data_IF_380102162924
#
_entry.id   IF_380102162924
#
_cell.length_a   1.000
_cell.length_b   1.000
_cell.length_c   1.000
_cell.angle_alpha   90.00
_cell.angle_beta   90.00
_cell.angle_gamma   90.00
#
_symmetry.space_group_name_H-M   'P 1'
#
loop_
_entity.id
_entity.type
_entity.pdbx_description
1 polymer ?
#
# COMPACT_ATOMS: atom_id res chain seq x y z
N UNK A 1 12.76 -25.14 -6.87
CA UNK A 1 13.80 -24.60 -6.04
C UNK A 1 13.80 -22.99 -5.51
N UNK A 2 13.26 -22.68 -4.79
CA UNK A 2 14.05 -20.86 -4.03
C UNK A 2 15.25 -21.09 -3.87
N UNK A 3 15.77 -20.47 -4.50
CA UNK A 3 17.44 -20.05 -4.39
C UNK A 3 17.22 -18.88 -2.82
N UNK A 4 17.78 -19.08 -1.92
CA UNK A 4 17.94 -18.86 -0.95
C UNK A 4 18.92 -17.81 -1.09
N UNK A 5 18.09 -16.21 -1.45
CA UNK A 5 19.48 -15.14 -1.60
C UNK A 5 19.33 -14.71 -0.68
N UNK A 6 20.09 -15.47 0.37
CA UNK A 6 20.35 -14.49 1.88
C UNK A 6 21.52 -13.83 1.92
N UNK A 7 22.57 -13.79 0.82
CA UNK A 7 23.89 -13.90 0.57
C UNK A 7 24.09 -12.46 -0.30
N UNK A 8 22.72 -12.12 -0.73
CA UNK A 8 22.89 -10.96 -2.25
C UNK A 8 22.90 -9.76 -1.02
N UNK A 9 23.27 -8.35 -1.50
CA UNK A 9 22.79 -6.82 -1.27
C UNK A 9 21.16 -6.85 -1.35
N UNK A 10 20.28 -7.31 -2.53
CA UNK A 10 19.19 -7.37 -2.53
C UNK A 10 18.20 -8.10 -1.35
N UNK A 11 18.69 -9.70 -1.60
CA UNK A 11 18.09 -10.45 -0.36
C UNK A 11 18.03 -9.75 1.01
N UNK A 12 19.78 -9.42 0.98
CA UNK A 12 19.64 -8.78 2.45
C UNK A 12 18.28 -7.50 2.58
N UNK A 13 18.02 -6.60 1.60
CA UNK A 13 17.36 -5.95 1.65
C UNK A 13 15.46 -6.32 1.90
N UNK A 14 15.36 -7.20 0.98
CA UNK A 14 14.10 -7.89 1.03
C UNK A 14 13.64 -8.90 2.26
N UNK A 15 15.27 -8.78 3.08
CA UNK A 15 14.43 -9.74 4.55
C UNK A 15 14.58 -8.62 5.59
N UNK A 16 14.70 -7.64 5.50
CA UNK A 16 14.81 -6.54 6.57
C UNK A 16 13.47 -5.97 6.97
N UNK A 17 13.30 -5.47 8.12
CA UNK A 17 12.29 -5.02 8.18
C UNK A 17 11.89 -3.69 7.52
N UNK A 18 10.61 -3.62 5.96
CA UNK A 18 10.15 -2.53 5.26
C UNK A 18 9.89 -1.38 6.14
N UNK A 19 10.56 -0.11 5.78
CA UNK A 19 9.88 1.51 6.22
C UNK A 19 8.48 1.84 5.08
N UNK A 20 7.46 1.46 5.75
CA UNK A 20 6.29 1.71 4.78
C UNK A 20 5.60 3.48 4.76
N UNK A 21 5.30 3.85 3.39
CA UNK A 21 4.52 4.61 2.95
C UNK A 21 3.12 4.43 2.17
N UNK A 22 1.94 4.28 3.05
CA UNK A 22 0.94 3.98 2.33
C UNK A 22 0.69 5.30 1.40
N UNK A 23 -0.15 5.22 0.12
CA UNK A 23 -0.58 5.75 -0.59
C UNK A 23 -2.22 5.97 -1.01
N UNK A 24 -3.21 6.56 -0.94
CA UNK A 24 -4.35 6.42 -0.86
C UNK A 24 -5.20 5.72 -0.22
N UNK A 25 -5.67 4.91 -0.35
CA UNK A 25 -6.21 3.93 0.39
C UNK A 25 -5.82 3.97 1.93
N UNK A 26 -6.50 4.41 2.55
CA UNK A 26 -6.41 4.23 4.34
C UNK A 26 -6.32 2.94 4.91
N UNK A 27 -7.28 2.43 4.39
CA UNK A 27 -7.59 1.06 5.01
C UNK A 27 -6.12 -0.24 5.32
N UNK A 28 -5.57 0.18 4.22
CA UNK A 28 -4.10 -0.70 4.69
C UNK A 28 -3.27 0.19 5.65
N UNK A 29 -3.33 1.29 6.33
CA UNK A 29 -2.80 1.95 7.20
C UNK A 29 -3.39 1.53 8.51
N UNK A 30 -4.45 0.58 8.49
CA UNK A 30 -4.88 -0.07 9.92
C UNK A 30 -4.65 -1.67 9.98
N UNK A 31 -4.51 -2.33 8.67
CA UNK A 31 -3.66 -3.49 8.76
C UNK A 31 -2.38 -3.46 9.28
N UNK A 32 -1.86 -2.47 8.52
CA UNK A 32 0.00 -2.06 8.81
C UNK A 32 0.21 -1.90 10.41
N UNK A 33 -0.93 -1.12 10.97
CA UNK A 33 -0.66 -1.10 12.39
C UNK A 33 -1.26 -1.94 13.03
N UNK A 34 -2.14 -3.09 13.05
CA UNK A 34 -2.66 -4.51 13.47
C UNK A 34 -1.25 -5.30 13.71
N UNK A 35 -0.34 -5.13 12.36
CA UNK A 35 0.67 -5.85 12.49
C UNK A 35 2.04 -5.05 13.35
N UNK A 36 1.83 -4.61 14.10
CA UNK A 36 2.86 -3.23 14.55
C UNK A 36 4.60 -2.88 13.68
N UNK A 37 3.37 -2.43 12.61
CA UNK A 37 4.25 -2.02 11.27
C UNK A 37 3.97 -0.40 11.53
N UNK A 38 5.09 0.67 11.46
CA UNK A 38 4.63 2.23 11.59
C UNK A 38 4.58 2.02 10.24
N UNK A 39 3.77 3.08 9.50
CA UNK A 39 3.37 3.46 8.46
C UNK A 39 3.17 5.11 8.45
N UNK A 40 3.79 5.50 7.32
CA UNK A 40 3.39 7.23 6.66
C UNK A 40 2.13 7.04 5.89
N UNK A 41 1.22 7.83 5.90
CA UNK A 41 0.39 7.96 5.36
C UNK A 41 0.42 9.13 4.15
N UNK A 42 0.20 8.73 3.27
CA UNK A 42 0.09 9.86 1.92
C UNK A 42 -1.38 10.01 1.06
N UNK A 43 -2.43 11.04 1.77
CA UNK A 43 -3.52 11.45 1.52
C UNK A 43 -3.15 12.05 -0.09
N UNK A 44 -3.51 11.03 -1.35
CA UNK A 44 -3.68 11.29 -2.90
C UNK A 44 -4.79 10.62 -3.35
N UNK A 45 -4.77 11.26 -4.76
CA UNK A 45 -5.66 11.12 -5.34
C UNK A 45 -4.83 10.77 -6.90
N UNK A 46 -5.33 10.48 -7.90
CA UNK A 46 -4.74 10.27 -8.99
C UNK A 46 -5.08 11.47 -9.96
N UNK A 47 -4.23 12.53 -10.66
CA UNK A 47 -4.61 13.59 -10.96
C UNK A 47 -5.34 14.03 -12.19
N UNK A 48 -5.67 12.37 -12.69
CA UNK A 48 -7.27 12.40 -13.37
C UNK A 48 -8.23 12.10 -12.58
N UNK A 49 -8.76 12.64 -12.21
CA UNK A 49 -10.14 12.79 -10.90
C UNK A 49 -11.34 11.40 -12.03
N UNK A 50 -10.82 11.31 -13.17
CA UNK A 50 -12.21 10.11 -13.79
C UNK A 50 -13.18 11.49 -14.21
N UNK A 51 -14.37 11.23 -14.46
CA UNK A 51 -15.49 11.39 -14.72
C UNK A 51 -16.33 11.22 -13.41
N UNK A 52 -17.14 12.62 -12.56
CA UNK A 52 -17.49 12.65 -11.52
C UNK A 52 -18.46 11.82 -11.22
N UNK A 53 -19.41 11.63 -12.33
CA UNK A 53 -20.68 11.34 -12.54
C UNK A 53 -20.45 9.67 -12.40
N UNK A 54 -19.51 8.92 -13.25
CA UNK A 54 -18.89 7.96 -13.37
C UNK A 54 -18.59 6.95 -11.93
N UNK A 55 -17.58 7.72 -11.13
CA UNK A 55 -17.10 7.62 -9.89
C UNK A 55 -18.14 7.77 -9.17
N UNK A 56 -19.29 8.69 -8.47
CA UNK A 56 -20.46 8.75 -7.84
C UNK A 56 -21.06 7.55 -8.12
N UNK A 57 -21.34 6.50 -9.55
CA UNK A 57 -22.15 5.49 -9.86
C UNK A 57 -21.26 4.54 -9.50
N UNK A 58 -20.28 4.36 -9.46
CA UNK A 58 -19.19 3.38 -8.72
C UNK A 58 -19.37 3.08 -7.07
N UNK A 59 -19.71 4.54 -6.51
CA UNK A 59 -19.46 4.42 -5.13
C UNK A 59 -20.98 3.88 -4.69
N UNK A 60 -22.03 4.01 -5.15
CA UNK A 60 -23.29 3.31 -4.86
C UNK A 60 -23.29 1.59 -4.98
N UNK A 61 -22.00 1.08 -5.42
CA UNK A 61 -21.59 -0.64 -5.67
C UNK A 61 -21.17 -0.62 -4.26
N UNK A 62 -20.59 0.05 -3.76
CA UNK A 62 -19.68 -0.24 -2.48
C UNK A 62 -20.32 -0.24 -1.38
N UNK A 63 -20.65 -0.77 -0.82
CA UNK A 63 -20.89 -1.35 0.96
C UNK A 63 -19.52 -1.43 1.57
#
# INVERSE_FOLDING_TARGET
>A
MVIKQEGTPSGRLLMSKPSVVNVGLAGFVKDLRDCDIEVVQVDWTPPADGDPKMAALLAKLGT
#
